data_IF_603725324428
#
_entry.id   IF_603725324428
#
_cell.length_a   1.000
_cell.length_b   1.000
_cell.length_c   1.000
_cell.angle_alpha   90.00
_cell.angle_beta   90.00
_cell.angle_gamma   90.00
#
_symmetry.space_group_name_H-M   'P 1'
#
loop_
_entity.id
_entity.type
_entity.pdbx_description
1 polymer ?
#
# COMPACT_ATOMS: atom_id res chain seq x y z
N UNK A 1 -37.49 -4.73 -13.02
CA UNK A 1 -36.43 -3.81 -12.51
C UNK A 1 -35.67 -5.22 -11.73
N UNK A 2 -35.20 -6.30 -12.29
CA UNK A 2 -33.77 -6.35 -12.24
C UNK A 2 -33.65 -7.20 -10.83
N UNK A 3 -33.71 -8.56 -11.28
CA UNK A 3 -33.25 -9.68 -10.96
C UNK A 3 -32.19 -10.62 -11.21
N UNK A 4 -31.66 -10.45 -11.85
CA UNK A 4 -30.63 -11.70 -12.35
C UNK A 4 -30.13 -12.63 -11.46
N UNK A 5 -29.66 -13.32 -11.25
CA UNK A 5 -28.53 -14.53 -10.14
C UNK A 5 -27.04 -13.49 -9.45
N UNK A 6 -27.10 -12.39 -10.52
CA UNK A 6 -25.89 -11.46 -10.14
C UNK A 6 -26.12 -9.64 -9.28
N UNK A 7 -27.22 -10.05 -9.00
CA UNK A 7 -27.35 -8.70 -7.95
C UNK A 7 -27.42 -8.59 -7.12
N UNK A 8 -26.66 -7.71 -6.41
CA UNK A 8 -26.29 -7.41 -4.60
C UNK A 8 -27.78 -7.99 -3.62
N UNK A 9 -27.37 -9.16 -2.97
CA UNK A 9 -28.76 -9.70 -2.63
C UNK A 9 -29.07 -9.19 -1.42
N UNK A 10 -28.54 -8.26 -0.47
CA UNK A 10 -28.29 -7.48 0.87
C UNK A 10 -29.28 -6.54 0.85
N UNK A 11 -29.85 -6.54 1.42
CA UNK A 11 -30.80 -5.21 2.07
C UNK A 11 -30.10 -3.85 3.16
N UNK A 12 -30.69 -3.03 3.17
CA UNK A 12 -30.23 -1.80 4.25
C UNK A 12 -30.03 -2.77 5.47
N UNK A 13 -30.94 -3.48 6.05
CA UNK A 13 -30.87 -3.96 7.33
C UNK A 13 -29.91 -5.04 7.65
N UNK A 14 -29.52 -5.91 7.04
CA UNK A 14 -28.86 -6.88 6.84
C UNK A 14 -27.11 -5.75 7.06
N UNK A 15 -26.95 -4.58 6.35
CA UNK A 15 -26.36 -3.79 6.24
C UNK A 15 -25.53 -3.18 8.16
N UNK A 16 -27.01 -2.48 8.38
CA UNK A 16 -27.17 -1.84 9.31
C UNK A 16 -26.88 -3.20 10.87
N UNK A 17 -27.14 -4.49 10.51
CA UNK A 17 -26.69 -5.48 11.38
C UNK A 17 -25.41 -5.70 11.24
N UNK A 18 -24.93 -5.99 10.27
CA UNK A 18 -23.16 -6.11 10.44
C UNK A 18 -22.52 -4.72 10.86
N UNK A 19 -22.61 -3.59 10.66
CA UNK A 19 -22.29 -2.49 11.29
C UNK A 19 -22.22 -2.78 12.45
N UNK A 20 -23.40 -2.87 13.21
CA UNK A 20 -23.05 -2.97 14.63
C UNK A 20 -21.68 -4.01 14.96
N UNK A 21 -21.97 -5.20 14.17
CA UNK A 21 -20.48 -6.64 14.21
C UNK A 21 -19.63 -6.10 14.56
N UNK A 22 -19.16 -5.11 13.16
CA UNK A 22 -18.30 -4.70 12.82
C UNK A 22 -17.86 -4.02 14.07
N UNK A 23 -18.41 -2.74 14.64
CA UNK A 23 -18.02 -1.78 15.78
C UNK A 23 -17.67 -2.47 16.93
N UNK A 24 -19.05 -3.69 17.18
CA UNK A 24 -18.08 -4.50 18.10
C UNK A 24 -16.72 -5.28 17.87
N UNK A 25 -16.86 -6.11 16.86
CA UNK A 25 -14.89 -6.78 17.13
C UNK A 25 -13.80 -5.45 17.19
N UNK A 26 -14.25 -4.59 16.14
CA UNK A 26 -12.94 -3.59 16.24
C UNK A 26 -12.51 -2.84 17.40
N UNK A 27 -13.89 -3.07 18.19
CA UNK A 27 -13.86 -2.11 19.86
C UNK A 27 -13.90 -0.85 19.32
N UNK A 28 -14.57 -0.25 18.96
CA UNK A 28 -14.70 1.14 18.01
C UNK A 28 -13.01 1.74 17.63
N UNK A 29 -12.61 1.27 17.31
CA UNK A 29 -11.21 1.80 16.55
C UNK A 29 -11.35 1.95 15.68
N UNK A 30 -11.79 3.13 15.28
CA UNK A 30 -11.89 3.53 13.74
C UNK A 30 -11.33 4.70 13.00
N UNK A 31 -10.57 5.40 14.02
CA UNK A 31 -8.84 5.97 13.50
C UNK A 31 -7.78 5.00 12.85
N UNK A 32 -7.77 5.15 12.25
CA UNK A 32 -6.38 4.16 11.48
C UNK A 32 -5.60 5.59 10.56
N UNK A 33 -4.28 5.24 10.85
CA UNK A 33 -3.29 5.97 10.01
C UNK A 33 -2.55 5.15 9.00
N UNK A 34 -2.51 6.28 8.03
CA UNK A 34 -2.40 5.85 7.29
C UNK A 34 -0.95 6.24 6.24
N UNK A 35 -0.26 5.35 5.53
CA UNK A 35 0.86 5.78 4.75
C UNK A 35 1.36 6.86 4.27
N UNK A 36 0.52 7.54 3.43
CA UNK A 36 0.31 8.62 2.75
C UNK A 36 0.77 10.27 3.39
N UNK A 37 0.47 10.26 5.01
CA UNK A 37 0.80 11.38 5.40
C UNK A 37 2.07 11.52 5.59
N UNK A 38 3.04 10.18 5.16
CA UNK A 38 4.33 10.06 5.89
C UNK A 38 4.89 10.35 4.43
N UNK A 39 4.58 9.45 3.19
CA UNK A 39 4.84 9.84 1.92
C UNK A 39 4.83 11.49 2.02
N UNK A 40 3.84 12.26 2.16
CA UNK A 40 3.91 13.69 1.01
C UNK A 40 4.71 14.45 2.34
N UNK A 41 5.00 13.96 3.37
CA UNK A 41 6.43 14.77 4.30
C UNK A 41 7.51 14.59 3.84
N UNK A 42 7.63 13.18 3.38
CA UNK A 42 8.90 12.85 3.02
C UNK A 42 9.53 13.38 1.32
N UNK A 43 7.90 13.54 0.76
CA UNK A 43 8.26 13.86 -0.52
C UNK A 43 8.64 15.83 -0.39
N UNK A 44 8.21 16.29 0.28
CA UNK A 44 8.85 17.65 1.04
C UNK A 44 10.17 18.00 0.79
N UNK A 45 10.54 16.95 2.06
CA UNK A 45 11.95 16.26 2.74
C UNK A 45 13.11 16.44 1.35
N UNK A 46 12.78 15.30 0.80
CA UNK A 46 13.97 14.86 -0.45
C UNK A 46 13.56 15.40 -1.72
N UNK A 47 13.03 16.53 -2.07
CA UNK A 47 12.39 16.86 -2.83
C UNK A 47 12.18 16.02 -3.87
N UNK A 48 10.74 15.32 -3.81
CA UNK A 48 10.69 14.18 -4.31
C UNK A 48 10.03 14.58 -5.67
N UNK A 49 10.16 14.68 -6.74
CA UNK A 49 9.49 14.73 -8.60
C UNK A 49 8.15 13.71 -8.36
N UNK A 50 7.35 14.30 -9.12
CA UNK A 50 6.15 14.20 -9.10
C UNK A 50 5.67 12.45 -9.97
N UNK A 51 6.94 12.23 -10.77
CA UNK A 51 6.69 10.82 -11.24
C UNK A 51 6.76 9.94 -10.28
N UNK A 52 8.48 10.43 -9.44
CA UNK A 52 8.45 9.62 -7.93
C UNK A 52 7.89 9.39 -7.04
N UNK A 53 7.08 10.41 -6.45
CA UNK A 53 5.75 10.60 -6.07
C UNK A 53 4.59 9.77 -6.35
N UNK A 54 4.35 9.73 -7.43
CA UNK A 54 3.00 8.88 -8.10
C UNK A 54 3.30 7.09 -8.45
N UNK A 55 4.59 7.11 -8.53
CA UNK A 55 5.53 5.53 -8.31
C UNK A 55 4.63 5.17 -7.02
N UNK A 56 5.37 5.90 -5.90
CA UNK A 56 5.26 5.60 -4.17
C UNK A 56 3.95 5.63 -4.11
N UNK A 57 3.14 6.64 -4.53
CA UNK A 57 1.49 6.54 -4.00
C UNK A 57 0.74 4.92 -5.01
N UNK A 58 1.21 4.63 -6.17
CA UNK A 58 0.42 3.03 -6.43
C UNK A 58 1.23 2.16 -6.04
N UNK A 59 2.43 2.12 -5.36
CA UNK A 59 3.25 1.09 -4.33
C UNK A 59 2.62 1.25 -3.06
N UNK A 60 2.02 2.26 -2.60
CA UNK A 60 1.47 2.07 -1.47
C UNK A 60 0.11 1.68 -1.69
N UNK A 61 -0.61 1.92 -2.49
CA UNK A 61 -1.77 1.57 -2.95
C UNK A 61 -2.16 0.04 -2.72
N UNK A 62 -1.15 -0.73 -3.50
CA UNK A 62 -0.77 -2.32 -3.68
C UNK A 62 -0.37 -2.50 -1.98
N UNK A 63 0.44 -1.99 -1.08
CA UNK A 63 0.43 -2.69 0.47
C UNK A 63 -1.08 -2.65 0.82
N UNK A 64 -1.91 -2.23 0.63
CA UNK A 64 -3.56 -2.53 1.11
C UNK A 64 -3.99 -3.54 0.76
N UNK A 65 -3.20 -4.42 -0.34
CA UNK A 65 -3.86 -5.86 -0.67
C UNK A 65 -3.11 -6.74 0.13
N UNK A 66 -2.59 -6.56 1.27
CA UNK A 66 -1.46 -7.23 1.96
C UNK A 66 -1.67 -7.13 3.45
N UNK A 67 -1.11 -7.83 4.44
CA UNK A 67 -1.09 -7.29 5.78
C UNK A 67 -0.28 -6.77 6.50
N UNK A 68 0.54 -5.94 5.13
CA UNK A 68 1.36 -4.83 5.67
C UNK A 68 0.67 -3.72 6.63
N UNK A 69 -0.36 -3.01 6.53
CA UNK A 69 -0.81 -2.19 7.20
C UNK A 69 -1.04 -2.61 9.09
N UNK A 70 -1.40 -4.09 9.08
CA UNK A 70 -1.51 -4.67 10.39
C UNK A 70 -0.36 -4.85 11.09
N UNK A 71 0.99 -5.34 10.04
CA UNK A 71 2.26 -5.67 10.74
C UNK A 71 3.09 -4.27 11.06
N UNK A 72 3.27 -3.70 10.42
CA UNK A 72 4.16 -2.35 10.41
C UNK A 72 3.54 -1.12 10.47
N UNK A 73 4.23 -0.11 11.00
CA UNK A 73 3.55 1.43 11.14
C UNK A 73 3.79 2.00 10.13
N UNK A 74 2.65 2.95 9.73
CA UNK A 74 2.75 3.47 8.31
C UNK A 74 3.80 4.64 7.70
N UNK A 75 4.25 4.88 8.47
CA UNK A 75 5.74 5.85 8.18
C UNK A 75 6.98 4.82 8.03
N UNK A 76 6.79 3.30 8.21
CA UNK A 76 7.78 2.23 7.49
C UNK A 76 7.56 1.83 6.24
N UNK A 77 6.03 1.59 5.97
CA UNK A 77 5.48 1.38 5.06
C UNK A 77 5.95 2.01 3.99
N UNK A 78 5.68 3.80 4.26
CA UNK A 78 5.89 4.77 2.95
C UNK A 78 7.33 4.96 2.90
N UNK A 79 8.03 4.37 3.90
CA UNK A 79 9.83 4.21 3.51
C UNK A 79 9.88 3.35 2.34
N UNK A 80 9.46 2.31 2.79
CA UNK A 80 9.87 1.15 1.69
C UNK A 80 9.14 1.41 0.66
N UNK A 81 7.86 1.65 0.63
CA UNK A 81 7.47 2.00 -1.23
C UNK A 81 7.87 2.89 -1.66
N UNK A 82 8.49 3.81 -1.14
CA UNK A 82 9.57 5.16 -1.39
C UNK A 82 11.10 4.56 -2.17
N UNK A 83 11.52 3.89 -1.23
CA UNK A 83 12.45 3.12 -1.31
C UNK A 83 12.59 1.67 -2.72
N UNK A 84 11.83 1.78 -3.16
CA UNK A 84 11.49 0.51 -3.91
C UNK A 84 11.18 1.24 -5.20
N UNK A 85 10.01 2.53 -4.97
CA UNK A 85 10.01 3.30 -6.35
C UNK A 85 11.71 3.96 -6.64
N UNK A 86 12.46 4.71 -5.95
CA UNK A 86 13.65 5.09 -6.08
C UNK A 86 14.59 4.29 -6.86
N UNK A 87 14.57 3.05 -6.73
CA UNK A 87 15.35 2.24 -7.21
C UNK A 87 15.71 2.49 -8.69
N UNK A 88 15.02 2.95 -9.73
CA UNK A 88 15.27 3.37 -10.94
C UNK A 88 15.16 4.83 -10.82
N UNK A 89 15.47 5.84 -9.94
CA UNK A 89 15.49 7.67 -10.67
C UNK A 89 16.64 8.08 -9.61
N UNK A 90 17.89 7.22 -8.92
CA UNK A 90 18.85 7.77 -8.19
C UNK A 90 18.90 8.41 -6.88
N UNK A 91 17.75 8.42 -6.74
CA UNK A 91 17.48 8.69 -5.07
C UNK A 91 17.71 8.24 -3.51
N UNK A 92 17.84 6.72 -3.97
CA UNK A 92 18.08 5.67 -3.44
C UNK A 92 19.46 6.41 -1.72
N UNK A 93 19.87 6.89 -1.92
CA UNK A 93 21.47 7.46 -1.44
C UNK A 93 20.62 8.12 -0.57
N UNK A 94 20.21 9.60 -0.58
CA UNK A 94 19.64 10.26 -0.05
C UNK A 94 18.23 9.92 0.96
N UNK A 95 17.86 8.76 0.83
CA UNK A 95 16.95 8.35 1.65
C UNK A 95 17.50 7.57 2.61
N UNK A 96 18.42 6.81 2.46
CA UNK A 96 19.68 5.73 3.13
C UNK A 96 19.97 6.85 3.70
N UNK A 97 20.60 7.90 3.53
CA UNK A 97 21.47 8.70 4.47
C UNK A 97 20.34 9.26 5.28
N UNK A 98 19.19 10.01 5.38
CA UNK A 98 18.02 9.99 6.12
C UNK A 98 17.41 9.04 7.15
N UNK A 99 17.78 7.97 6.83
CA UNK A 99 17.20 6.90 7.26
C UNK A 99 18.36 6.58 8.64
N UNK A 100 19.85 6.84 8.15
CA UNK A 100 21.38 6.74 9.03
C UNK A 100 20.64 8.16 10.00
N UNK A 101 20.79 9.55 9.85
CA UNK A 101 20.62 10.48 10.84
C UNK A 101 19.40 10.46 11.05
N UNK A 102 18.03 9.83 10.81
CA UNK A 102 16.62 9.91 11.72
C UNK A 102 16.98 8.41 13.17
N UNK A 103 17.69 7.49 12.79
CA UNK A 103 18.10 6.66 13.49
C UNK A 103 16.82 5.25 13.38
N UNK A 104 16.97 5.70 12.15
CA UNK A 104 15.82 4.08 11.66
C UNK A 104 16.39 3.36 11.60
N UNK A 105 15.48 2.10 11.86
CA UNK A 105 15.83 0.60 11.84
C UNK A 105 15.64 0.07 10.49
N UNK A 106 17.28 0.10 9.77
CA UNK A 106 17.04 0.35 8.31
C UNK A 106 17.00 -1.49 7.99
N UNK A 107 16.87 -2.29 8.37
CA UNK A 107 16.36 -3.90 8.51
C UNK A 107 15.01 -4.12 8.44
N UNK A 108 14.47 -3.02 9.27
CA UNK A 108 12.68 -3.30 9.40
C UNK A 108 12.16 -2.51 8.15
N UNK A 109 12.74 -1.48 7.67
CA UNK A 109 12.64 -1.38 6.35
C UNK A 109 12.56 -2.11 5.18
N UNK A 110 13.59 -2.80 5.15
CA UNK A 110 14.03 -3.86 4.24
C UNK A 110 13.30 -5.14 4.17
N UNK A 111 12.41 -5.13 5.51
CA UNK A 111 11.51 -6.39 5.64
C UNK A 111 10.22 -6.10 5.21
N UNK A 112 9.57 -4.69 4.99
CA UNK A 112 8.35 -4.76 4.31
C UNK A 112 8.67 -4.27 2.90
N UNK A 113 9.79 -3.70 2.22
CA UNK A 113 10.68 -3.63 1.08
C UNK A 113 10.53 -5.72 0.28
N UNK A 114 10.70 -6.48 1.41
CA UNK A 114 10.97 -7.88 0.76
C UNK A 114 9.68 -8.45 0.72
N UNK A 115 9.04 -8.16 1.39
CA UNK A 115 7.34 -8.25 1.69
C UNK A 115 6.72 -8.13 0.65
N UNK A 116 6.83 -6.45 0.21
CA UNK A 116 6.01 -6.15 -1.12
C UNK A 116 6.41 -6.50 -2.25
N UNK A 117 7.53 -7.01 -2.45
CA UNK A 117 8.36 -7.19 -3.28
C UNK A 117 7.71 -9.24 -3.49
N UNK A 118 7.84 -9.89 -2.66
CA UNK A 118 6.91 -11.17 -3.08
C UNK A 118 5.82 -10.87 -2.86
N UNK A 119 4.71 -9.79 -3.09
CA UNK A 119 3.44 -9.85 -2.89
C UNK A 119 3.50 -9.83 -4.96
N UNK A 120 4.71 -8.99 -5.36
CA UNK A 120 4.67 -8.80 -6.91
C UNK A 120 5.19 -10.02 -7.91
N UNK A 121 5.56 -11.00 -6.47
CA UNK A 121 6.27 -12.15 -7.44
C UNK A 121 5.07 -12.95 -7.37
N UNK A 122 4.35 -12.63 -6.37
CA UNK A 122 2.78 -13.94 -6.15
C UNK A 122 1.72 -13.26 -7.23
N UNK A 123 1.66 -11.71 -7.87
CA UNK A 123 0.75 -11.55 -8.55
C UNK A 123 1.16 -11.70 -10.20
N UNK A 124 2.50 -12.52 -10.46
CA UNK A 124 3.08 -12.83 -11.44
C UNK A 124 2.59 -14.33 -11.88
N UNK A 125 2.23 -14.78 -11.31
CA UNK A 125 2.04 -16.45 -11.01
C UNK A 125 0.13 -16.40 -10.66
N UNK A 126 -0.48 -15.13 -10.90
CA UNK A 126 -1.57 -15.22 -10.51
C UNK A 126 -2.65 -15.27 -11.95
N UNK A 127 -3.52 -16.54 -12.56
CA UNK A 127 -3.99 -16.71 -13.91
C UNK A 127 -5.35 -15.96 -13.65
N UNK A 128 -5.53 -15.33 -12.55
CA UNK A 128 -7.33 -14.50 -12.97
C UNK A 128 -7.20 -13.27 -13.62
N UNK A 129 -8.42 -13.27 -14.44
CA UNK A 129 -9.13 -11.74 -15.09
C UNK A 129 -8.68 -11.02 -14.11
N UNK A 130 -8.42 -10.00 -13.73
CA UNK A 130 -8.13 -8.72 -12.60
C UNK A 130 -9.80 -7.99 -13.49
N UNK A 131 -10.60 -7.64 -12.38
CA UNK A 131 -11.96 -7.13 -12.46
C UNK A 131 -11.68 -5.39 -13.73
N UNK A 132 -10.81 -5.00 -13.67
CA UNK A 132 -9.66 -4.15 -14.52
C UNK A 132 -8.71 -4.02 -15.13
N UNK A 133 -8.41 -3.87 -16.23
CA UNK A 133 -6.66 -3.85 -16.40
C UNK A 133 -5.88 -3.47 -15.42
N UNK A 134 -5.57 -2.97 -14.73
CA UNK A 134 -4.85 -2.90 -13.73
C UNK A 134 -3.96 -3.89 -13.21
N UNK A 135 -3.92 -4.83 -13.96
CA UNK A 135 -2.46 -6.12 -13.92
C UNK A 135 -1.66 -6.10 -14.90
N UNK A 136 -2.04 -4.98 -15.76
CA UNK A 136 -1.04 -4.85 -17.19
C UNK A 136 -0.37 -3.87 -17.09
N UNK A 137 -0.41 -3.28 -16.17
CA UNK A 137 0.34 -1.64 -15.77
C UNK A 137 1.51 -1.83 -14.87
N UNK A 138 1.94 -3.37 -14.30
CA UNK A 138 2.56 -3.81 -13.49
C UNK A 138 4.07 -4.24 -13.48
N UNK A 139 3.67 -4.78 -15.06
CA UNK A 139 4.83 -5.74 -15.73
C UNK A 139 5.88 -4.26 -16.08
N UNK A 140 5.65 -3.02 -16.09
CA UNK A 140 6.35 -1.96 -16.68
C UNK A 140 7.12 -0.72 -15.25
N UNK A 141 6.70 -1.64 -14.19
CA UNK A 141 7.20 -1.11 -12.97
C UNK A 141 8.10 -2.52 -12.51
N UNK A 142 8.47 -3.68 -13.08
CA UNK A 142 9.17 -4.79 -12.55
C UNK A 142 9.90 -5.11 -13.52
N UNK A 143 9.66 -4.20 -14.66
CA UNK A 143 10.74 -4.83 -16.14
C UNK A 143 11.42 -3.24 -16.48
#
# INVERSE_FOLDING_TARGET
ILGGPNDYPYQIKQILECEFYLLEIMDCCLIVYHPYRSLDTYTREFQIDQPLFEAAWRIINDSLKTDAPLLYPPYEIALACLLLAARYRDKMGIIKQYMIEAQIDIERIYEVVKFLLKYYELLTSYDADLPNNDGKQMKEILA
#
